data_IF_215557880163
#
_entry.id   IF_215557880163
#
_cell.length_a   1.000
_cell.length_b   1.000
_cell.length_c   1.000
_cell.angle_alpha   90.00
_cell.angle_beta   90.00
_cell.angle_gamma   90.00
#
_symmetry.space_group_name_H-M   'P 1'
#
loop_
_entity.id
_entity.type
_entity.pdbx_description
1 polymer ?
#
# COMPACT_ATOMS: atom_id res chain seq x y z
N UNK A 1 -24.03 -1.28 -11.74
CA UNK A 1 -23.86 0.20 -11.46
C UNK A 1 -22.11 0.15 -11.37
N UNK A 2 -21.22 0.26 -10.30
CA UNK A 2 -20.28 0.57 -10.01
C UNK A 2 -19.15 -0.28 -11.13
N UNK A 3 -19.07 -1.91 -11.65
CA UNK A 3 -18.15 -2.00 -12.84
C UNK A 3 -18.34 -1.31 -14.21
N UNK A 4 -19.96 -1.11 -14.31
CA UNK A 4 -20.15 -0.62 -15.88
C UNK A 4 -20.17 1.08 -15.89
N UNK A 5 -20.33 1.58 -14.84
CA UNK A 5 -19.55 3.42 -15.06
C UNK A 5 -18.20 3.10 -14.90
N UNK A 6 -17.44 2.30 -14.10
CA UNK A 6 -15.63 2.28 -14.34
C UNK A 6 -15.35 1.97 -15.81
N UNK A 7 -16.02 0.60 -16.33
CA UNK A 7 -15.84 0.11 -17.85
C UNK A 7 -16.27 0.93 -18.59
N UNK A 8 -17.28 2.06 -18.76
CA UNK A 8 -17.45 3.07 -19.52
C UNK A 8 -16.59 4.19 -19.88
N UNK A 9 -15.97 4.47 -18.62
CA UNK A 9 -15.14 5.41 -18.81
C UNK A 9 -13.48 5.73 -18.87
N UNK A 10 -13.22 4.02 -18.82
CA UNK A 10 -11.95 4.02 -19.20
C UNK A 10 -11.71 3.25 -20.99
N UNK A 11 -10.53 3.58 -21.34
CA UNK A 11 -10.51 3.14 -23.45
C UNK A 11 -9.66 1.69 -23.00
N UNK A 12 -9.57 0.95 -21.67
CA UNK A 12 -8.54 -0.10 -22.12
C UNK A 12 -9.98 -1.24 -21.17
N UNK A 13 -8.94 -2.63 -21.31
CA UNK A 13 -9.77 -3.38 -20.09
C UNK A 13 -9.78 -3.43 -19.04
N UNK A 14 -11.12 -3.54 -17.85
CA UNK A 14 -11.00 -3.40 -16.68
C UNK A 14 -11.41 -4.75 -16.00
N UNK A 15 -10.53 -5.09 -15.03
CA UNK A 15 -10.32 -6.19 -14.14
C UNK A 15 -10.97 -5.39 -13.06
N UNK A 16 -11.64 -6.73 -12.17
CA UNK A 16 -12.01 -6.42 -10.51
C UNK A 16 -12.35 -7.53 -9.67
N UNK A 17 -11.17 -7.05 -9.06
CA UNK A 17 -10.53 -8.33 -7.68
C UNK A 17 -11.83 -8.07 -6.58
N UNK A 18 -11.84 -9.21 -5.72
CA UNK A 18 -12.48 -9.32 -4.42
C UNK A 18 -11.02 -9.38 -3.79
N UNK A 19 -10.67 -8.92 -2.59
CA UNK A 19 -9.69 -8.88 -2.10
C UNK A 19 -9.75 -10.41 -0.68
N UNK A 20 -9.32 -11.43 -1.15
CA UNK A 20 -9.33 -11.89 0.36
C UNK A 20 -9.09 -11.98 1.83
N UNK A 21 -10.33 -12.55 2.39
CA UNK A 21 -10.42 -12.47 3.61
C UNK A 21 -9.26 -12.40 4.77
N UNK A 22 -7.93 -13.28 4.26
CA UNK A 22 -6.69 -13.32 4.98
C UNK A 22 -5.90 -12.23 4.25
N UNK A 23 -6.39 -11.36 3.49
CA UNK A 23 -5.00 -10.33 2.68
C UNK A 23 -6.28 -8.99 3.72
N UNK A 24 -7.22 -9.00 3.75
CA UNK A 24 -7.95 -8.14 4.53
C UNK A 24 -8.66 -8.44 5.74
N UNK A 25 -7.57 -9.13 6.66
CA UNK A 25 -7.97 -9.16 7.89
C UNK A 25 -6.65 -9.29 9.06
N UNK A 26 -7.68 -9.40 10.59
CA UNK A 26 -6.41 -9.80 11.77
C UNK A 26 -5.67 -11.27 10.69
N UNK A 27 -4.33 -11.21 11.25
CA UNK A 27 -3.69 -12.02 11.37
C UNK A 27 -4.00 -13.05 12.72
N UNK A 28 -3.93 -14.50 13.21
CA UNK A 28 -4.14 -15.21 14.23
C UNK A 28 -3.35 -14.56 15.50
N UNK A 29 -1.85 -14.19 15.21
CA UNK A 29 -1.50 -13.62 16.06
C UNK A 29 -1.32 -12.27 16.56
N UNK A 30 -2.37 -11.48 15.69
CA UNK A 30 -2.77 -10.01 16.44
C UNK A 30 -4.27 -10.36 17.82
N UNK A 31 -4.19 -9.90 18.77
CA UNK A 31 -4.77 -9.32 19.95
C UNK A 31 -5.43 -8.29 19.33
N UNK A 32 -7.16 -9.29 18.91
CA UNK A 32 -7.89 -7.66 18.30
C UNK A 32 -8.64 -6.68 19.89
N UNK A 33 -8.75 -7.25 20.45
CA UNK A 33 -9.05 -6.32 22.29
C UNK A 33 -7.89 -5.31 22.28
N UNK A 34 -6.80 -5.95 22.00
CA UNK A 34 -5.68 -4.64 22.48
C UNK A 34 -5.36 -3.69 21.24
N UNK A 35 -5.13 -4.68 19.88
CA UNK A 35 -5.35 -3.43 19.00
C UNK A 35 -6.69 -2.65 19.19
N UNK A 36 -7.97 -3.08 19.36
CA UNK A 36 -9.20 -2.20 19.52
C UNK A 36 -8.63 -0.60 20.77
N UNK A 37 -8.06 -1.26 21.45
CA UNK A 37 -7.60 -0.43 22.23
C UNK A 37 -6.61 0.53 22.10
N UNK A 38 -5.43 0.07 21.28
CA UNK A 38 -5.00 1.14 21.06
C UNK A 38 -5.38 1.91 19.84
N UNK A 39 -6.17 1.99 19.08
CA UNK A 39 -6.77 2.68 18.18
C UNK A 39 -7.35 3.40 19.10
N UNK A 40 -8.28 3.25 20.30
CA UNK A 40 -9.41 3.82 20.80
C UNK A 40 -7.72 5.40 21.49
N UNK A 41 -7.02 5.10 22.04
CA UNK A 41 -5.36 5.72 22.56
C UNK A 41 -5.59 6.67 21.15
N UNK A 42 -5.27 6.26 19.83
CA UNK A 42 -4.94 6.96 19.23
C UNK A 42 -6.05 7.89 18.44
N UNK A 43 -7.30 7.74 18.83
CA UNK A 43 -8.47 8.83 18.80
C UNK A 43 -8.15 9.81 19.70
N UNK A 44 -8.29 9.31 21.42
CA UNK A 44 -8.06 10.46 21.91
C UNK A 44 -6.74 11.24 21.62
N UNK A 45 -5.40 10.91 21.00
CA UNK A 45 -4.57 11.87 20.68
C UNK A 45 -4.46 12.93 19.35
N UNK A 46 -6.35 12.24 18.91
CA UNK A 46 -6.24 12.76 17.86
C UNK A 46 -5.51 13.06 16.30
N UNK A 47 -5.02 11.71 16.23
CA UNK A 47 -4.51 11.30 14.96
C UNK A 47 -5.16 10.80 14.39
N UNK A 48 -4.82 11.59 12.63
CA UNK A 48 -5.68 11.42 11.76
C UNK A 48 -5.92 9.85 10.94
N UNK A 49 -7.25 9.28 11.24
CA UNK A 49 -7.52 7.69 10.43
C UNK A 49 -6.92 7.09 11.70
N UNK A 50 -6.34 7.24 13.16
CA UNK A 50 -5.96 6.47 13.93
C UNK A 50 -6.49 5.21 14.64
N UNK A 51 -7.97 5.73 14.61
CA UNK A 51 -9.00 4.76 15.28
C UNK A 51 -9.37 4.15 13.95
N UNK A 52 -9.35 3.92 12.83
CA UNK A 52 -9.88 3.23 11.85
C UNK A 52 -9.60 2.03 11.45
N UNK A 53 -9.97 1.01 11.64
CA UNK A 53 -9.71 -0.18 11.38
C UNK A 53 -9.35 -0.48 9.98
N UNK A 54 -10.39 -0.29 9.60
CA UNK A 54 -10.40 0.02 7.42
C UNK A 54 -9.05 -0.22 7.10
N UNK A 55 -8.59 1.17 7.78
CA UNK A 55 -7.44 1.86 7.17
C UNK A 55 -6.42 1.52 7.88
N UNK A 56 -6.51 0.37 9.07
CA UNK A 56 -5.01 -0.49 9.22
C UNK A 56 -5.21 -1.79 8.44
N UNK A 57 -6.04 -2.27 7.84
CA UNK A 57 -6.35 -3.30 6.99
C UNK A 57 -5.66 -2.83 5.50
N UNK A 58 -6.51 -1.61 5.03
CA UNK A 58 -5.65 -1.14 3.88
C UNK A 58 -3.95 -0.84 3.87
N UNK A 59 -3.44 0.04 5.02
CA UNK A 59 -2.10 0.07 5.38
C UNK A 59 -0.94 -1.14 5.08
N UNK A 60 -1.32 -2.21 5.82
CA UNK A 60 -1.41 -4.09 5.55
C UNK A 60 -1.57 -4.41 3.87
N UNK A 61 -2.46 -4.37 3.80
CA UNK A 61 -2.70 -4.73 2.32
C UNK A 61 -2.07 -3.75 1.52
N UNK A 62 -1.71 -2.86 1.49
CA UNK A 62 -0.89 -1.81 0.83
C UNK A 62 0.62 -2.54 1.02
N UNK A 63 0.94 -2.78 2.02
CA UNK A 63 2.32 -2.57 2.26
C UNK A 63 2.88 -4.15 1.98
N UNK A 64 2.04 -4.84 1.66
CA UNK A 64 2.10 -6.83 1.10
C UNK A 64 1.45 -7.70 0.74
N UNK A 65 0.11 -7.08 0.41
CA UNK A 65 -1.05 -8.21 -0.20
C UNK A 65 -1.06 -7.68 -1.61
N UNK A 66 -1.57 -6.19 -1.95
CA UNK A 66 -1.87 -5.30 -3.10
C UNK A 66 -1.29 -6.52 -4.37
N UNK A 67 0.10 -6.70 -4.65
CA UNK A 67 0.77 -7.68 -5.23
C UNK A 67 0.56 -8.71 -5.16
N UNK A 68 -0.01 -9.51 -4.32
CA UNK A 68 0.08 -11.20 -4.21
C UNK A 68 -1.73 -11.44 -4.78
N UNK A 69 -2.16 -10.13 -5.70
CA UNK A 69 -3.60 -10.61 -5.87
C UNK A 69 -3.50 -11.27 -6.95
N UNK A 70 -4.37 -12.82 -7.44
CA UNK A 70 -4.52 -13.06 -8.67
C UNK A 70 -4.51 -12.44 -10.24
N UNK A 71 -5.15 -11.64 -9.98
CA UNK A 71 -5.49 -10.82 -11.18
C UNK A 71 -4.48 -9.63 -11.16
N UNK A 72 -3.51 -9.59 -10.58
CA UNK A 72 -2.74 -8.85 -10.81
C UNK A 72 -0.62 -9.70 -11.29
N UNK A 73 -0.90 -10.99 -11.22
CA UNK A 73 -0.08 -12.14 -11.68
C UNK A 73 0.27 -12.36 -13.21
N UNK A 74 -0.16 -11.46 -13.74
CA UNK A 74 0.34 -11.08 -15.37
C UNK A 74 1.02 -9.26 -15.57
N UNK A 75 0.97 -8.89 -14.23
CA UNK A 75 1.78 -7.68 -14.75
C UNK A 75 3.30 -7.69 -13.54
N UNK A 76 3.88 -7.02 -14.61
CA UNK A 76 5.44 -6.44 -13.64
C UNK A 76 5.54 -5.16 -13.38
N UNK A 77 4.35 -4.18 -14.04
CA UNK A 77 4.32 -2.85 -13.03
C UNK A 77 3.01 -2.56 -12.66
N UNK A 78 2.92 -1.70 -12.17
CA UNK A 78 1.68 -0.82 -11.60
C UNK A 78 1.85 0.57 -11.46
N UNK A 79 0.77 1.23 -11.57
CA UNK A 79 0.68 2.84 -11.15
C UNK A 79 -0.53 2.87 -9.91
N UNK A 80 -0.52 3.33 -9.08
CA UNK A 80 -1.27 3.55 -8.13
C UNK A 80 -2.31 4.44 -8.03
N UNK A 81 -3.53 4.31 -8.33
CA UNK A 81 -4.24 5.74 -8.69
C UNK A 81 -5.16 5.75 -7.69
N UNK A 82 -5.21 7.19 -6.77
CA UNK A 82 -6.34 7.06 -6.04
C UNK A 82 -7.48 8.04 -6.08
N UNK A 83 -8.69 7.99 -6.02
CA UNK A 83 -10.18 8.31 -5.72
C UNK A 83 -9.52 10.63 -5.36
N UNK A 84 -10.23 11.05 -6.82
CA UNK A 84 -9.74 13.12 -6.41
C UNK A 84 -8.88 13.34 -6.15
N UNK A 85 -7.78 12.51 -7.31
CA UNK A 85 -6.08 13.02 -7.59
C UNK A 85 -6.13 13.78 -8.99
N UNK A 86 -5.31 14.67 -9.07
CA UNK A 86 -5.06 15.74 -10.40
C UNK A 86 -3.98 15.64 -10.88
N UNK A 87 -4.12 15.03 -12.54
CA UNK A 87 -3.24 15.08 -13.36
C UNK A 87 -3.12 16.29 -14.52
N UNK A 88 -2.20 17.07 -14.08
CA UNK A 88 -1.87 18.54 -14.66
C UNK A 88 -1.46 18.78 -15.85
N UNK A 89 -0.69 17.53 -16.57
CA UNK A 89 0.10 17.53 -17.53
C UNK A 89 0.07 16.28 -18.54
N UNK A 90 -0.02 16.57 -19.96
CA UNK A 90 -0.02 15.68 -20.67
C UNK A 90 1.25 14.92 -20.22
N UNK A 91 0.85 13.24 -20.72
CA UNK A 91 1.79 12.61 -20.75
C UNK A 91 2.07 11.33 -22.24
N UNK A 92 2.86 12.02 -22.94
CA UNK A 92 3.16 11.62 -24.09
C UNK A 92 4.22 10.58 -24.67
N UNK A 93 4.41 9.74 -23.78
CA UNK A 93 5.40 8.23 -23.66
C UNK A 93 4.60 7.15 -22.70
N UNK A 94 5.19 5.95 -23.03
CA UNK A 94 4.91 4.57 -22.10
C UNK A 94 5.56 4.91 -21.43
N UNK A 95 4.74 5.41 -20.14
CA UNK A 95 5.86 5.18 -18.70
C UNK A 95 6.37 3.98 -18.60
N UNK A 96 5.48 2.43 -18.75
CA UNK A 96 5.95 1.51 -17.99
C UNK A 96 7.29 0.60 -19.24
N UNK A 97 7.22 1.31 -20.45
CA UNK A 97 8.05 0.93 -21.13
C UNK A 97 9.82 1.84 -20.66
N UNK A 98 9.05 3.11 -20.36
CA UNK A 98 10.27 3.67 -19.91
C UNK A 98 10.95 3.38 -18.62
N UNK A 99 10.17 2.81 -17.68
CA UNK A 99 10.69 2.26 -16.18
C UNK A 99 11.50 0.95 -16.80
N UNK A 100 11.00 0.13 -17.73
CA UNK A 100 11.91 -1.02 -18.02
C UNK A 100 13.23 -0.75 -18.84
N UNK A 101 13.09 0.27 -19.92
CA UNK A 101 14.06 0.82 -20.33
C UNK A 101 15.44 1.36 -20.08
N UNK A 102 14.91 1.84 -18.63
CA UNK A 102 15.63 2.59 -18.08
C UNK A 102 16.30 1.88 -16.66
N UNK A 103 15.49 0.46 -16.37
CA UNK A 103 16.21 -0.29 -15.32
C UNK A 103 15.91 0.68 -13.94
N UNK A 104 14.00 1.25 -14.20
CA UNK A 104 13.88 1.78 -12.67
C UNK A 104 12.60 0.60 -12.06
N UNK A 105 12.78 0.50 -10.60
CA UNK A 105 12.24 -0.19 -9.96
C UNK A 105 10.52 0.54 -9.36
N UNK A 106 11.37 1.58 -9.26
CA UNK A 106 10.03 2.44 -8.53
C UNK A 106 10.29 4.10 -8.37
N UNK A 107 9.07 4.64 -8.64
CA UNK A 107 9.06 6.01 -9.11
C UNK A 107 8.01 7.02 -7.87
N UNK A 108 8.05 7.96 -7.70
CA UNK A 108 7.70 8.82 -6.78
C UNK A 108 7.46 10.70 -7.52
N UNK A 109 6.19 11.22 -7.09
CA UNK A 109 6.10 12.70 -7.46
C UNK A 109 6.44 13.67 -5.94
N UNK A 110 6.09 13.07 -4.80
CA UNK A 110 5.75 13.79 -3.77
C UNK A 110 6.64 12.58 -2.34
N UNK A 111 7.84 13.38 -1.74
CA UNK A 111 8.05 13.31 -0.37
C UNK A 111 7.60 13.61 0.54
N UNK A 112 7.20 13.59 1.70
CA UNK A 112 6.06 13.83 2.60
C UNK A 112 7.22 12.90 4.63
N UNK A 113 7.60 13.83 5.21
CA UNK A 113 7.88 13.29 6.71
C UNK A 113 6.36 12.54 7.15
N UNK A 114 6.87 11.75 7.77
CA UNK A 114 5.81 10.96 8.38
C UNK A 114 5.62 11.68 10.11
N UNK A 115 4.65 11.12 10.39
CA UNK A 115 4.20 11.32 11.90
C UNK A 115 4.32 10.71 12.58
N UNK A 116 4.96 10.84 13.41
CA UNK A 116 5.96 9.93 14.63
C UNK A 116 5.08 9.15 15.15
N UNK A 117 3.57 9.26 15.96
CA UNK A 117 3.09 8.88 16.41
C UNK A 117 2.36 7.50 15.75
N UNK A 118 2.45 7.37 14.57
CA UNK A 118 1.88 6.32 13.79
C UNK A 118 3.16 5.71 13.50
N UNK A 119 3.89 5.47 13.91
CA UNK A 119 5.37 4.63 13.65
C UNK A 119 6.49 4.87 14.48
N UNK A 120 6.11 4.61 15.97
CA UNK A 120 7.03 4.70 16.90
C UNK A 120 8.17 3.75 17.16
N UNK A 121 7.57 2.54 16.75
CA UNK A 121 8.62 1.17 16.89
C UNK A 121 9.01 0.44 15.31
N UNK A 122 8.36 1.19 14.46
CA UNK A 122 9.08 0.90 12.89
C UNK A 122 10.33 0.61 12.60
N UNK A 123 10.69 1.78 12.96
CA UNK A 123 12.50 2.07 12.70
C UNK A 123 13.28 0.97 13.30
N UNK A 124 13.18 0.53 14.48
CA UNK A 124 13.84 -0.22 15.68
C UNK A 124 13.19 -1.57 14.91
N UNK A 125 12.32 -1.89 14.66
CA UNK A 125 12.00 -3.19 14.27
C UNK A 125 12.47 -3.77 13.28
N UNK A 126 12.74 -2.48 12.12
CA UNK A 126 13.19 -3.05 11.00
C UNK A 126 14.36 -2.95 11.27
N UNK A 127 15.59 -2.36 12.08
CA UNK A 127 16.85 -2.52 12.57
C UNK A 127 17.19 -3.86 12.86
N UNK A 128 16.21 -4.68 13.79
CA UNK A 128 16.46 -5.95 14.42
C UNK A 128 16.28 -6.88 13.29
N UNK A 129 15.09 -6.89 12.40
CA UNK A 129 14.90 -7.31 11.51
C UNK A 129 16.00 -7.59 10.60
N UNK A 130 16.61 -6.65 9.74
CA UNK A 130 18.22 -6.47 9.37
C UNK A 130 18.89 -7.53 10.09
N UNK A 131 19.37 -7.18 11.70
CA UNK A 131 20.27 -7.81 11.77
C UNK A 131 20.18 -9.54 12.04
N UNK A 132 18.61 -9.62 12.18
CA UNK A 132 18.09 -11.20 12.10
C UNK A 132 18.59 -11.43 10.80
N UNK A 133 18.69 -10.52 9.83
CA UNK A 133 18.79 -11.15 8.43
C UNK A 133 19.62 -10.64 7.59
N UNK A 134 21.02 -10.63 7.92
CA UNK A 134 21.93 -10.24 6.97
C UNK A 134 22.48 -10.47 5.60
N UNK A 135 22.20 -12.05 5.28
CA UNK A 135 21.69 -12.36 3.77
C UNK A 135 20.87 -11.82 2.94
N UNK A 136 20.09 -10.52 3.28
CA UNK A 136 19.06 -9.74 2.47
C UNK A 136 19.28 -8.85 2.39
N UNK A 137 20.10 -8.30 3.20
CA UNK A 137 20.92 -7.01 3.05
C UNK A 137 22.32 -6.78 2.90
N UNK A 138 22.93 -8.22 2.34
CA UNK A 138 24.50 -8.45 2.82
C UNK A 138 25.09 -7.71 1.70
N UNK A 139 26.38 -6.68 2.32
CA UNK A 139 27.38 -6.14 1.57
C UNK A 139 27.47 -5.39 0.20
N UNK A 140 26.81 -3.59 1.01
CA UNK A 140 27.79 -2.93 -0.37
C UNK A 140 29.02 -3.68 0.24
#
# INVERSE_FOLDING_TARGET
>A
EFKETVGSLVSGNTKFGLIPKEHWSYPPWIDQEKAALVREQMREKKIIYGHSESYRHMCRFESGFFWRQEILNDYDYYWRVEPDIKLYCDIDYDIFKWMKDNNKDYAFTISLPEYKETIPTLWDTTKEFIEKKPTIFGSK
#
